data_IF_202556265753
#
_entry.id   IF_202556265753
#
_cell.length_a   1.000
_cell.length_b   1.000
_cell.length_c   1.000
_cell.angle_alpha   90.00
_cell.angle_beta   90.00
_cell.angle_gamma   90.00
#
_symmetry.space_group_name_H-M   'P 1'
#
loop_
_entity.id
_entity.type
_entity.pdbx_description
1 polymer ?
#
# COMPACT_ATOMS: atom_id res chain seq x y z
N UNK A 1 22.04 -12.83 -3.54
CA UNK A 1 21.85 -11.99 -2.08
C UNK A 1 21.09 -10.67 -3.44
N UNK A 2 20.18 -9.97 -3.39
CA UNK A 2 20.00 -8.92 -4.38
C UNK A 2 20.65 -7.75 -3.21
N UNK A 3 21.70 -7.27 -3.17
CA UNK A 3 22.12 -6.13 -2.76
C UNK A 3 21.97 -4.99 -3.49
N UNK A 4 20.45 -4.52 -3.51
CA UNK A 4 19.98 -3.46 -4.18
C UNK A 4 19.15 -2.58 -2.92
N UNK A 5 18.94 -1.33 -3.13
CA UNK A 5 18.15 -0.29 -2.22
C UNK A 5 17.47 -0.95 -1.37
N UNK A 6 17.00 -0.43 -0.34
CA UNK A 6 15.79 -1.39 0.56
C UNK A 6 15.10 -0.07 0.98
N UNK A 7 13.84 -0.12 0.71
CA UNK A 7 12.77 0.88 1.33
C UNK A 7 12.20 0.26 3.10
N UNK A 8 12.65 0.95 3.81
CA UNK A 8 12.23 0.58 5.32
C UNK A 8 10.88 1.18 5.75
N UNK A 9 10.33 0.17 5.76
CA UNK A 9 8.34 0.57 6.31
C UNK A 9 8.47 0.30 7.63
N UNK A 10 7.13 0.21 8.67
CA UNK A 10 6.58 -0.30 9.77
C UNK A 10 5.12 -0.70 8.87
N UNK A 11 4.55 -1.94 9.10
CA UNK A 11 3.79 -3.33 8.94
C UNK A 11 3.66 -3.63 10.45
N UNK A 12 2.37 -3.20 10.62
CA UNK A 12 2.06 -2.68 12.30
C UNK A 12 3.19 -2.55 13.42
N UNK A 13 3.63 -2.92 14.16
CA UNK A 13 4.36 -2.89 15.36
C UNK A 13 5.79 -3.53 14.52
N UNK A 14 5.85 -3.74 13.44
CA UNK A 14 7.12 -4.28 13.10
C UNK A 14 7.63 -3.22 11.62
N UNK A 15 9.21 -2.72 11.91
CA UNK A 15 9.91 -2.58 11.08
C UNK A 15 10.32 -3.46 9.73
N UNK A 16 10.19 -3.52 8.47
CA UNK A 16 10.57 -4.58 7.69
C UNK A 16 11.29 -3.48 5.95
N UNK A 17 11.89 -4.39 5.87
CA UNK A 17 13.11 -3.93 4.32
C UNK A 17 12.46 -4.47 3.18
N UNK A 18 11.67 -3.25 2.34
CA UNK A 18 11.35 -3.84 0.96
C UNK A 18 12.18 -3.85 0.41
N UNK A 19 12.05 -4.41 -0.96
CA UNK A 19 12.84 -3.99 -2.37
C UNK A 19 12.18 -2.43 -2.62
N UNK A 20 13.35 -1.68 -2.82
CA UNK A 20 12.97 -0.36 -3.75
C UNK A 20 13.51 -0.32 -5.35
N UNK A 21 13.29 -1.23 -5.80
CA UNK A 21 13.13 -1.38 -7.20
C UNK A 21 12.61 -2.07 -7.69
N UNK A 22 11.93 -2.15 -9.11
CA UNK A 22 11.09 -3.08 -9.59
C UNK A 22 11.51 -4.18 -9.72
N UNK A 23 12.75 -4.56 -10.14
CA UNK A 23 13.03 -5.87 -10.57
C UNK A 23 13.25 -6.70 -8.96
N UNK A 24 13.52 -6.05 -8.22
CA UNK A 24 13.82 -6.88 -6.53
C UNK A 24 12.16 -6.92 -6.27
N UNK A 25 11.47 -5.90 -6.56
CA UNK A 25 9.79 -6.58 -6.25
C UNK A 25 9.51 -7.67 -7.03
N UNK A 26 9.49 -7.49 -8.34
CA UNK A 26 9.18 -8.91 -9.30
C UNK A 26 10.52 -10.24 -8.38
N UNK A 27 11.11 -9.86 -8.19
CA UNK A 27 12.37 -10.93 -7.89
C UNK A 27 11.41 -11.73 -6.18
N UNK A 28 11.01 -10.53 -5.76
CA UNK A 28 10.23 -11.06 -4.47
C UNK A 28 8.85 -11.40 -4.61
N UNK A 29 8.24 -11.85 -5.74
CA UNK A 29 6.65 -12.46 -5.95
C UNK A 29 6.98 -13.79 -6.14
N UNK A 30 5.78 -14.79 -6.12
CA UNK A 30 5.69 -15.94 -7.00
C UNK A 30 5.42 -15.04 -8.52
N UNK A 31 5.40 -16.67 -9.05
CA UNK A 31 5.38 -16.65 -10.62
C UNK A 31 4.12 -15.82 -11.14
N UNK A 32 3.50 -16.77 -10.52
CA UNK A 32 1.66 -16.00 -10.64
C UNK A 32 1.70 -14.52 -10.29
N UNK A 33 2.10 -13.92 -9.19
CA UNK A 33 2.50 -12.27 -8.88
C UNK A 33 3.25 -11.44 -9.69
N UNK A 34 3.79 -12.10 -10.57
CA UNK A 34 4.98 -11.44 -11.10
C UNK A 34 4.20 -11.24 -12.62
N UNK A 35 3.33 -11.49 -13.38
CA UNK A 35 2.59 -11.91 -14.34
C UNK A 35 1.33 -10.28 -14.18
N UNK A 36 0.65 -10.63 -12.89
CA UNK A 36 -0.30 -9.65 -12.48
C UNK A 36 0.54 -7.65 -12.20
N UNK A 37 1.77 -8.51 -11.44
CA UNK A 37 2.87 -7.17 -11.44
C UNK A 37 2.96 -6.48 -12.84
N UNK A 38 3.73 -7.18 -13.51
CA UNK A 38 4.30 -6.85 -15.32
C UNK A 38 2.96 -5.91 -15.39
N UNK A 39 1.62 -6.81 -15.66
CA UNK A 39 0.54 -6.17 -16.14
C UNK A 39 -0.03 -4.97 -15.55
N UNK A 40 0.48 -4.19 -14.67
CA UNK A 40 -0.03 -3.04 -13.83
C UNK A 40 0.70 -2.44 -13.86
N UNK A 41 2.22 -2.23 -13.96
CA UNK A 41 3.06 -1.45 -13.69
C UNK A 41 2.62 -1.10 -15.51
N UNK A 42 2.73 -2.27 -16.49
CA UNK A 42 2.54 -1.96 -17.93
C UNK A 42 1.65 -0.73 -18.54
N UNK A 43 0.59 -1.24 -17.73
CA UNK A 43 -0.83 -0.57 -17.88
C UNK A 43 -1.15 1.18 -17.15
N UNK A 44 -0.31 1.56 -16.16
CA UNK A 44 -0.19 2.45 -15.19
C UNK A 44 0.38 3.72 -15.96
N UNK A 45 -0.39 4.48 -15.39
CA UNK A 45 0.50 6.14 -15.68
C UNK A 45 1.40 5.85 -15.25
N UNK A 46 2.42 6.92 -15.39
CA UNK A 46 3.65 7.00 -15.04
C UNK A 46 3.75 7.61 -13.46
N UNK A 47 2.70 8.20 -13.23
CA UNK A 47 2.64 8.99 -12.11
C UNK A 47 1.96 7.96 -10.94
N UNK A 48 1.44 7.12 -11.62
CA UNK A 48 0.60 6.24 -10.31
C UNK A 48 1.82 5.28 -10.66
N UNK A 49 2.65 4.56 -11.20
CA UNK A 49 4.30 3.61 -11.07
C UNK A 49 4.52 3.51 -9.45
N UNK A 50 4.75 4.87 -8.73
CA UNK A 50 5.42 4.93 -7.66
C UNK A 50 4.70 4.20 -6.67
N UNK A 51 3.56 4.23 -6.88
CA UNK A 51 2.58 3.76 -5.71
C UNK A 51 2.57 2.42 -5.73
N UNK A 52 1.88 2.28 -7.02
CA UNK A 52 1.63 0.83 -7.69
C UNK A 52 3.12 -0.03 -7.44
N UNK A 53 3.84 0.65 -7.46
CA UNK A 53 5.54 -0.29 -7.07
C UNK A 53 5.66 -0.07 -5.74
N UNK A 54 5.19 0.75 -4.89
CA UNK A 54 5.09 0.47 -3.17
C UNK A 54 4.01 -0.73 -2.72
N UNK A 55 2.68 -0.60 -3.27
CA UNK A 55 1.75 -1.66 -2.71
C UNK A 55 2.52 -3.23 -3.43
N UNK A 56 2.93 -3.00 -4.51
CA UNK A 56 3.58 -4.32 -4.76
C UNK A 56 4.87 -4.64 -4.03
N UNK A 57 5.92 -4.02 -3.48
CA UNK A 57 6.53 -4.26 -1.99
C UNK A 57 6.65 -4.96 -1.08
N UNK A 58 5.25 -4.61 -0.28
CA UNK A 58 4.57 -5.04 0.54
C UNK A 58 4.32 -6.64 0.55
N UNK A 59 4.35 -7.03 1.85
CA UNK A 59 4.02 -8.73 1.86
C UNK A 59 2.36 -9.12 1.76
N UNK A 60 2.37 -9.83 1.20
CA UNK A 60 0.94 -10.56 0.76
C UNK A 60 -0.45 -10.49 1.68
N UNK A 61 0.05 -10.78 3.06
CA UNK A 61 -1.05 -10.56 4.23
C UNK A 61 -1.06 -9.00 3.98
N UNK A 62 -0.10 -8.01 3.66
CA UNK A 62 -0.71 -6.63 4.05
C UNK A 62 -1.06 -6.42 2.63
N UNK A 63 -0.96 -6.83 1.70
CA UNK A 63 -2.17 -6.37 0.70
C UNK A 63 -3.43 -6.84 0.89
N UNK A 64 -3.71 -8.42 1.50
CA UNK A 64 -5.03 -8.73 1.53
C UNK A 64 -5.66 -8.04 2.16
N UNK A 65 -5.00 -7.73 3.49
CA UNK A 65 -6.01 -6.59 4.62
C UNK A 65 -6.22 -5.50 3.48
N UNK A 66 -5.50 -5.03 3.07
CA UNK A 66 -5.73 -3.41 2.02
C UNK A 66 -6.75 -3.65 1.04
N UNK A 67 -6.88 -5.14 0.42
CA UNK A 67 -8.13 -5.04 -0.13
C UNK A 67 -9.26 -5.42 0.42
N UNK A 68 -9.52 -5.99 1.61
CA UNK A 68 -10.39 -6.21 2.18
C UNK A 68 -11.01 -4.97 2.27
N UNK A 69 -10.11 -4.32 2.77
CA UNK A 69 -10.54 -2.58 3.53
C UNK A 69 -11.30 -2.08 2.67
N UNK A 70 -10.48 -1.92 1.28
CA UNK A 70 -11.05 -1.40 -0.18
C UNK A 70 -12.24 -2.23 -0.52
N UNK A 71 -12.43 -3.21 -0.14
CA UNK A 71 -13.77 -3.51 -0.64
C UNK A 71 -14.81 -3.21 0.89
N UNK A 72 -14.27 -3.48 1.62
CA UNK A 72 -15.62 -2.62 2.97
C UNK A 72 -16.08 -1.15 2.38
N UNK A 73 -14.84 -1.02 2.01
CA UNK A 73 -15.58 0.61 1.66
C UNK A 73 -16.27 1.07 0.65
N UNK A 74 -15.99 0.25 -0.26
CA UNK A 74 -17.07 0.20 -1.83
C UNK A 74 -17.83 -0.46 -1.55
N UNK A 75 -18.42 -1.16 -0.92
CA UNK A 75 -19.73 -2.03 -0.29
C UNK A 75 -20.55 -0.81 0.52
N UNK A 76 -19.97 0.72 1.17
CA UNK A 76 -20.26 1.51 1.69
C UNK A 76 -20.33 1.19 3.20
N UNK A 77 -19.74 -0.09 3.68
CA UNK A 77 -19.25 -0.07 5.09
C UNK A 77 -18.04 0.97 5.45
N UNK A 78 -18.74 1.74 6.46
CA UNK A 78 -17.33 2.75 6.96
C UNK A 78 -16.95 2.35 8.08
N UNK A 79 -17.55 1.37 8.60
CA UNK A 79 -17.17 0.72 10.31
C UNK A 79 -15.82 0.65 10.71
N UNK A 80 -15.83 1.36 11.80
CA UNK A 80 -14.15 1.83 12.01
C UNK A 80 -13.33 2.87 11.65
N UNK A 81 -14.16 3.59 10.39
CA UNK A 81 -13.45 4.90 9.74
C UNK A 81 -13.98 6.12 10.67
N UNK A 82 -12.94 6.39 11.85
CA UNK A 82 -13.21 7.70 12.21
C UNK A 82 -12.73 8.61 11.26
N UNK A 83 -13.94 9.49 11.02
CA UNK A 83 -13.86 10.70 10.00
C UNK A 83 -12.85 11.97 10.87
N UNK A 84 -11.62 12.49 10.31
CA UNK A 84 -11.36 13.03 11.02
C UNK A 84 -12.34 14.45 11.39
N UNK A 85 -12.63 14.18 12.66
CA UNK A 85 -12.90 15.17 13.60
C UNK A 85 -12.36 16.54 13.90
N UNK A 86 -12.44 17.38 12.83
CA UNK A 86 -11.62 18.58 13.03
C UNK A 86 -12.57 19.07 14.23
N UNK A 87 -11.87 19.46 15.56
CA UNK A 87 -12.93 20.15 16.41
C UNK A 87 -13.13 21.42 16.00
N UNK A 88 -14.73 21.43 15.69
CA UNK A 88 -15.16 22.89 15.58
C UNK A 88 -14.87 23.49 16.72
N UNK A 89 -14.33 25.16 16.18
CA UNK A 89 -13.97 26.28 17.27
C UNK A 89 -15.20 26.51 17.58
N UNK A 90 -15.64 26.08 19.00
CA UNK A 90 -16.77 26.00 19.65
C UNK A 90 -16.24 27.42 20.24
N UNK A 91 -17.50 28.82 20.13
CA UNK A 91 -17.67 29.48 20.98
C UNK A 91 -16.10 30.57 21.50
N UNK A 92 -15.67 31.64 21.17
CA UNK A 92 -15.10 32.73 21.74
C UNK A 92 -16.17 33.65 22.23
N UNK A 93 -17.08 33.26 23.26
CA UNK A 93 -18.20 34.35 23.82
C UNK A 93 -17.74 34.11 24.96
N UNK A 94 -17.01 35.27 25.91
CA UNK A 94 -17.04 35.68 26.72
C UNK A 94 -16.39 37.39 26.96
#
# INVERSE_FOLDING_TARGET
>A
MHDGPVLRTNIGDRAVDLPASLDGIRASLSEDLREEFDREIGSALITDVPLIAARWSLPQEARDEDEAMLQQLRNGDFSGFTGLDEPSPAGAGQ
#
